data_IF_347177233619
#
_entry.id   IF_347177233619
#
_cell.length_a   1.000
_cell.length_b   1.000
_cell.length_c   1.000
_cell.angle_alpha   90.00
_cell.angle_beta   90.00
_cell.angle_gamma   90.00
#
_symmetry.space_group_name_H-M   'P 1'
#
loop_
_entity.id
_entity.type
_entity.pdbx_description
1 polymer ?
#
# COMPACT_ATOMS: atom_id res chain seq x y z
N UNK A 1 -2.14 15.45 -16.64
CA UNK A 1 -2.04 15.44 -14.98
C UNK A 1 -2.77 15.83 -13.88
N UNK A 2 -3.41 15.24 -13.33
CA UNK A 2 -4.27 16.15 -12.23
C UNK A 2 -3.08 16.68 -11.36
N UNK A 3 -3.40 18.03 -11.49
CA UNK A 3 -2.00 18.90 -10.89
C UNK A 3 -2.00 19.46 -9.29
N UNK A 4 -2.11 18.26 -9.06
CA UNK A 4 -2.39 17.64 -8.04
C UNK A 4 -1.12 17.31 -6.82
N UNK A 5 -0.54 17.51 -5.81
CA UNK A 5 0.44 17.52 -4.90
C UNK A 5 0.72 16.15 -4.53
N UNK A 6 2.04 15.46 -4.64
CA UNK A 6 2.00 13.94 -4.08
C UNK A 6 1.36 13.96 -2.69
N UNK A 7 1.55 14.67 -1.71
CA UNK A 7 0.74 14.68 -0.53
C UNK A 7 -0.62 14.52 -0.38
N UNK A 8 -1.19 15.47 -1.58
CA UNK A 8 -2.59 15.36 -1.61
C UNK A 8 -3.40 14.05 -2.10
N UNK A 9 -2.79 13.76 -3.41
CA UNK A 9 -2.77 11.81 -3.70
C UNK A 9 -2.42 11.00 -2.71
N UNK A 10 -1.65 11.10 -1.82
CA UNK A 10 -1.08 10.21 -0.65
C UNK A 10 -2.67 10.05 -0.11
N UNK A 11 -3.56 11.67 0.23
CA UNK A 11 -4.30 11.83 0.99
C UNK A 11 -5.64 11.21 0.42
N UNK A 12 -5.70 11.68 -0.34
CA UNK A 12 -6.77 10.57 -1.38
C UNK A 12 -7.00 9.62 -1.10
N UNK A 13 -5.26 8.94 -1.92
CA UNK A 13 -5.61 7.39 -1.77
C UNK A 13 -5.81 6.90 -0.07
N UNK A 14 -5.50 7.38 0.96
CA UNK A 14 -5.90 6.81 2.53
C UNK A 14 -7.73 7.24 2.66
N UNK A 15 -8.13 8.01 2.29
CA UNK A 15 -9.17 8.00 2.13
C UNK A 15 -9.99 7.21 1.22
N UNK A 16 -9.64 7.02 -0.23
CA UNK A 16 -10.55 5.79 -0.38
C UNK A 16 -10.29 4.56 -0.26
N UNK A 17 -9.51 4.20 0.55
CA UNK A 17 -9.05 2.64 1.03
C UNK A 17 -9.94 2.59 2.31
N UNK A 18 -10.29 3.32 3.19
CA UNK A 18 -11.07 3.14 4.50
C UNK A 18 -12.48 2.28 4.19
N UNK A 19 -13.12 2.58 2.87
CA UNK A 19 -14.29 1.46 2.93
C UNK A 19 -13.66 0.17 2.65
N UNK A 20 -12.63 0.07 1.79
CA UNK A 20 -12.59 -1.29 1.90
C UNK A 20 -12.16 -2.29 2.91
N UNK A 21 -11.41 -1.19 4.11
CA UNK A 21 -11.46 -1.93 5.25
C UNK A 21 -12.47 -2.21 6.26
N UNK A 22 -13.33 -1.13 6.13
CA UNK A 22 -14.31 -1.04 6.97
C UNK A 22 -15.48 -2.15 6.06
N UNK A 23 -15.56 -2.23 4.41
CA UNK A 23 -15.89 -4.04 4.04
C UNK A 23 -16.23 -5.14 4.72
N UNK A 24 -14.68 -5.20 5.08
CA UNK A 24 -14.49 -6.69 4.97
C UNK A 24 -14.80 -6.96 6.46
N UNK A 25 -15.23 -6.17 7.39
CA UNK A 25 -15.58 -6.18 8.65
C UNK A 25 -17.35 -6.30 8.55
N UNK A 26 -17.48 -5.42 7.73
CA UNK A 26 -19.05 -4.94 7.79
C UNK A 26 -19.92 -5.98 6.62
N UNK A 27 -19.13 -6.93 5.85
CA UNK A 27 -20.01 -8.06 5.05
C UNK A 27 -19.31 -9.43 5.83
N UNK A 28 -18.46 -9.38 6.61
CA UNK A 28 -18.50 -10.55 7.68
C UNK A 28 -19.05 -10.73 8.34
N UNK A 29 -19.38 -9.65 9.35
CA UNK A 29 -20.31 -9.41 10.53
C UNK A 29 -21.96 -9.55 9.95
N UNK A 30 -22.38 -9.22 8.87
CA UNK A 30 -24.06 -8.73 8.61
C UNK A 30 -24.17 -9.88 7.26
N UNK A 31 -23.26 -10.22 6.46
CA UNK A 31 -23.50 -11.19 5.47
C UNK A 31 -22.88 -12.34 5.31
N UNK A 32 -21.86 -12.65 6.26
CA UNK A 32 -21.34 -14.37 6.33
C UNK A 32 -20.33 -14.20 5.45
N UNK A 33 -19.56 -13.08 4.59
CA UNK A 33 -18.80 -12.84 3.62
C UNK A 33 -17.60 -12.97 4.10
N UNK A 34 -16.39 -14.11 3.78
CA UNK A 34 -15.39 -13.97 3.90
C UNK A 34 -14.00 -13.42 3.79
N UNK A 35 -13.66 -12.80 4.74
CA UNK A 35 -12.35 -11.63 3.92
C UNK A 35 -11.67 -12.05 2.50
N UNK A 36 -11.32 -13.33 2.80
CA UNK A 36 -10.94 -13.66 1.34
C UNK A 36 -11.63 -13.51 0.16
N UNK A 37 -13.49 -13.75 0.30
CA UNK A 37 -13.82 -13.50 -0.99
C UNK A 37 -13.71 -11.77 -1.41
N UNK A 38 -13.97 -11.11 -0.43
CA UNK A 38 -14.18 -9.71 -0.48
C UNK A 38 -13.11 -8.96 -1.06
N UNK A 39 -11.59 -9.57 -0.21
CA UNK A 39 -10.30 -9.43 -0.98
C UNK A 39 -10.16 -9.55 -2.58
N UNK A 40 -10.78 -10.95 -2.80
CA UNK A 40 -10.84 -11.52 -4.15
C UNK A 40 -11.83 -10.26 -5.14
N UNK A 41 -12.79 -9.86 -5.04
CA UNK A 41 -13.46 -9.23 -5.60
C UNK A 41 -13.27 -7.87 -5.65
N UNK A 42 -12.68 -7.07 -4.78
CA UNK A 42 -11.71 -5.90 -4.62
C UNK A 42 -10.61 -5.91 -5.67
N UNK A 43 -10.01 -7.13 -5.17
CA UNK A 43 -8.81 -6.79 -6.89
C UNK A 43 -8.87 -7.15 -7.66
N UNK A 44 -9.77 -7.74 -8.16
CA UNK A 44 -10.51 -7.94 -9.51
C UNK A 44 -10.83 -6.58 -9.88
N UNK A 45 -11.62 -5.96 -9.16
CA UNK A 45 -12.39 -4.38 -9.34
C UNK A 45 -11.52 -3.39 -9.81
N UNK A 46 -9.94 -4.12 -8.79
CA UNK A 46 -8.42 -2.95 -8.97
C UNK A 46 -7.94 -3.31 -10.48
N UNK A 47 -8.44 -4.64 -11.00
CA UNK A 47 -7.24 -5.45 -12.52
C UNK A 47 -8.04 -4.87 -13.49
N UNK A 48 -9.34 -4.54 -13.03
CA UNK A 48 -10.62 -4.53 -14.59
C UNK A 48 -10.53 -2.77 -14.67
N UNK A 49 -10.77 -2.17 -13.48
CA UNK A 49 -10.72 -0.63 -13.09
C UNK A 49 -9.55 0.48 -13.44
N UNK A 50 -8.25 -0.37 -13.01
CA UNK A 50 -6.80 0.43 -13.12
C UNK A 50 -6.93 0.96 -14.49
N UNK A 51 -6.60 -0.38 -15.54
CA UNK A 51 -6.51 0.27 -17.22
C UNK A 51 -7.20 0.84 -17.43
N UNK A 52 -8.15 0.84 -17.08
CA UNK A 52 -10.00 1.60 -17.98
C UNK A 52 -9.63 2.93 -17.67
N UNK A 53 -9.55 3.18 -16.41
CA UNK A 53 -9.59 4.83 -16.11
C UNK A 53 -8.22 5.08 -16.31
N UNK A 54 -6.76 4.51 -16.03
CA UNK A 54 -5.85 4.86 -16.57
C UNK A 54 -5.85 5.67 -18.10
N UNK A 55 -6.03 4.45 -18.96
CA UNK A 55 -6.35 4.83 -20.11
C UNK A 55 -7.25 6.04 -20.55
N UNK A 56 -8.03 5.90 -19.98
CA UNK A 56 -9.42 7.32 -20.06
C UNK A 56 -8.85 8.62 -19.50
N UNK A 57 -8.13 8.81 -18.85
CA UNK A 57 -7.44 10.02 -18.06
C UNK A 57 -6.22 9.93 -18.60
N UNK A 58 -5.74 9.17 -20.05
CA UNK A 58 -4.32 9.80 -20.67
C UNK A 58 -2.97 9.58 -20.08
N UNK A 59 -2.99 8.86 -18.58
CA UNK A 59 -1.93 8.36 -17.61
C UNK A 59 -0.56 7.73 -18.11
N UNK A 60 -1.53 6.93 -18.84
CA UNK A 60 -0.89 5.22 -19.28
C UNK A 60 -0.90 5.25 -21.48
N UNK A 61 -0.01 4.51 -22.05
CA UNK A 61 -0.30 4.57 -23.40
C UNK A 61 0.33 2.84 -23.28
N UNK A 62 -0.52 2.73 -24.46
CA UNK A 62 -0.45 0.98 -24.99
C UNK A 62 1.04 0.62 -25.12
N UNK A 63 1.85 1.60 -25.73
CA UNK A 63 3.68 0.70 -25.40
C UNK A 63 3.96 0.97 -23.99
N UNK A 64 3.11 1.54 -23.24
CA UNK A 64 3.61 1.35 -21.22
C UNK A 64 3.13 -0.10 -20.93
N UNK A 65 2.48 -0.52 -21.42
CA UNK A 65 1.95 -1.69 -21.20
C UNK A 65 2.66 -3.04 -21.48
N UNK A 66 3.72 -2.78 -22.41
CA UNK A 66 4.82 -3.68 -23.27
C UNK A 66 5.56 -4.61 -21.96
N UNK A 67 5.27 -5.94 -22.34
CA UNK A 67 5.78 -6.34 -21.14
C UNK A 67 7.43 -6.46 -21.74
N UNK A 68 7.78 -5.89 -20.31
CA UNK A 68 10.03 -5.73 -20.96
C UNK A 68 9.90 -6.97 -19.68
N UNK A 69 11.31 -7.45 -19.65
CA UNK A 69 11.75 -7.64 -18.39
C UNK A 69 12.02 -7.42 -17.08
N UNK A 70 12.10 -6.17 -16.71
CA UNK A 70 11.82 -5.17 -15.57
C UNK A 70 10.43 -5.87 -15.17
N UNK A 71 9.17 -5.52 -16.30
CA UNK A 71 7.82 -5.58 -15.79
C UNK A 71 7.62 -7.02 -15.55
N UNK A 72 8.45 -8.32 -15.95
CA UNK A 72 8.20 -9.62 -15.40
C UNK A 72 8.98 -9.80 -14.16
N UNK A 73 9.83 -9.03 -13.85
CA UNK A 73 10.53 -9.10 -12.70
C UNK A 73 9.05 -8.77 -11.59
N UNK A 74 8.87 -7.59 -11.76
CA UNK A 74 7.57 -6.85 -10.92
C UNK A 74 6.07 -7.63 -10.91
N UNK A 75 6.03 -8.44 -11.61
CA UNK A 75 4.66 -9.47 -12.13
C UNK A 75 5.03 -10.66 -11.17
N UNK A 76 6.27 -11.03 -11.22
CA UNK A 76 6.37 -12.18 -10.32
C UNK A 76 6.26 -11.42 -8.67
N UNK A 77 6.97 -10.61 -8.52
CA UNK A 77 6.88 -9.83 -7.15
C UNK A 77 5.68 -9.48 -6.23
N UNK A 78 4.98 -9.43 -7.26
CA UNK A 78 3.41 -8.91 -7.12
C UNK A 78 2.60 -10.58 -6.88
N UNK A 79 3.05 -11.42 -7.86
CA UNK A 79 2.37 -12.73 -7.99
C UNK A 79 2.74 -13.50 -6.07
N UNK A 80 4.00 -13.57 -5.79
CA UNK A 80 4.73 -13.76 -4.45
C UNK A 80 4.26 -13.03 -3.84
N UNK A 81 5.16 -11.98 -2.84
CA UNK A 81 5.32 -11.37 -2.50
C UNK A 81 3.83 -10.33 -2.12
N UNK A 82 3.06 -10.12 -3.32
CA UNK A 82 2.05 -9.31 -2.94
C UNK A 82 0.99 -9.99 -2.52
N UNK A 83 0.34 -11.23 -2.82
CA UNK A 83 -0.07 -12.12 -2.74
C UNK A 83 -0.34 -12.54 -1.49
N UNK A 84 1.02 -13.05 -1.11
CA UNK A 84 1.31 -13.64 0.55
C UNK A 84 0.80 -12.20 1.42
N UNK A 85 1.45 -11.26 0.98
CA UNK A 85 1.10 -9.68 2.35
C UNK A 85 -0.53 -9.04 2.45
N UNK A 86 -0.92 -9.17 1.00
CA UNK A 86 -2.06 -8.85 1.12
C UNK A 86 -3.38 -10.01 1.67
N UNK A 87 -2.99 -11.56 1.17
CA UNK A 87 -4.18 -12.41 1.91
C UNK A 87 -3.61 -12.41 3.91
N UNK A 88 -2.75 -11.94 4.52
CA UNK A 88 -2.04 -11.59 5.80
C UNK A 88 -2.67 -10.77 6.30
N UNK A 89 -3.08 -9.76 5.77
CA UNK A 89 -3.28 -8.10 6.19
C UNK A 89 -4.69 -8.21 6.07
N UNK A 90 -5.51 -9.32 4.94
CA UNK A 90 -6.88 -9.17 5.07
C UNK A 90 -7.40 -9.85 6.34
N UNK A 91 -6.51 -11.34 6.53
CA UNK A 91 -7.14 -12.29 7.60
C UNK A 91 -6.12 -11.64 9.18
N UNK A 92 -5.75 -10.26 9.46
CA UNK A 92 -5.25 -9.94 10.52
C UNK A 92 -6.51 -8.31 10.48
N UNK A 93 -7.29 -8.22 9.16
CA UNK A 93 -8.22 -7.01 9.61
C UNK A 93 -9.39 -7.92 10.26
N UNK A 94 -9.51 -9.25 9.38
CA UNK A 94 -10.82 -9.43 10.19
C UNK A 94 -10.79 -10.23 11.48
N UNK A 95 -9.92 -10.52 12.01
CA UNK A 95 -9.94 -10.91 13.29
C UNK A 95 -9.21 -9.70 14.53
N UNK A 96 -9.60 -8.34 14.11
CA UNK A 96 -8.51 -7.32 14.62
C UNK A 96 -9.86 -6.85 15.18
N UNK A 97 -9.79 -6.45 16.67
CA UNK A 97 -10.97 -5.32 17.53
C UNK A 97 -10.95 -4.38 16.44
N UNK A 98 -9.83 -3.92 16.07
CA UNK A 98 -10.26 -2.79 14.73
C UNK A 98 -9.40 -3.21 13.48
N UNK A 99 -10.30 -2.64 12.72
CA UNK A 99 -9.75 -2.83 10.85
C UNK A 99 -8.92 -1.78 10.83
N UNK A 100 -8.31 -1.11 11.68
CA UNK A 100 -7.50 0.02 11.07
C UNK A 100 -6.13 -0.39 11.58
N UNK A 101 -6.20 -1.22 12.50
CA UNK A 101 -5.10 -1.86 13.40
C UNK A 101 -3.96 -2.52 12.42
N UNK A 102 -4.12 -3.61 11.83
CA UNK A 102 -3.11 -3.95 10.80
C UNK A 102 -2.57 -3.16 9.94
N UNK A 103 -3.48 -2.13 9.18
CA UNK A 103 -2.99 -0.66 8.63
C UNK A 103 -2.28 -0.23 8.96
N UNK A 104 -2.14 0.30 10.26
CA UNK A 104 -1.40 1.27 10.86
C UNK A 104 -0.03 0.39 10.73
N UNK A 105 -0.35 -0.74 11.71
CA UNK A 105 1.33 -1.96 11.62
C UNK A 105 1.84 -1.60 9.84
N UNK A 106 0.94 -1.92 9.24
CA UNK A 106 1.35 -2.61 7.63
C UNK A 106 2.42 -1.08 7.19
N UNK A 107 1.55 0.07 7.88
CA UNK A 107 1.87 1.68 7.13
C UNK A 107 3.49 1.85 7.79
N UNK A 108 3.96 1.31 8.78
CA UNK A 108 5.02 1.05 9.68
C UNK A 108 6.19 0.65 8.61
N UNK A 109 5.93 -0.05 7.54
CA UNK A 109 6.97 -0.55 6.45
C UNK A 109 7.71 0.62 5.66
N UNK A 110 7.04 1.93 5.48
CA UNK A 110 7.55 2.97 5.25
C UNK A 110 8.59 3.95 5.77
N UNK A 111 8.56 3.40 7.30
CA UNK A 111 9.70 4.00 7.89
C UNK A 111 11.00 2.75 7.63
N UNK A 112 10.58 1.92 7.53
CA UNK A 112 11.98 0.29 6.99
C UNK A 112 12.40 1.12 5.58
N UNK A 113 11.42 1.58 4.66
CA UNK A 113 11.95 1.91 3.62
C UNK A 113 12.33 3.43 3.20
N UNK A 114 11.75 4.24 3.89
CA UNK A 114 12.76 6.00 4.67
C UNK A 114 14.28 5.07 4.79
N UNK A 115 14.29 4.57 5.33
CA UNK A 115 15.86 3.95 6.26
C UNK A 115 16.36 3.48 5.44
N UNK A 116 16.11 2.42 4.80
CA UNK A 116 16.81 1.92 3.66
C UNK A 116 17.29 2.77 2.21
N UNK A 117 16.67 3.15 2.14
CA UNK A 117 16.47 4.43 0.65
C UNK A 117 18.11 5.25 0.23
N UNK A 118 18.27 5.52 1.20
CA UNK A 118 19.79 6.23 1.62
C UNK A 118 21.38 5.25 1.57
N UNK A 119 20.50 3.93 2.41
CA UNK A 119 21.49 2.85 2.51
C UNK A 119 21.85 2.50 0.66
N UNK A 120 20.64 1.64 0.11
CA UNK A 120 20.73 1.56 -0.88
C UNK A 120 21.39 2.80 -1.91
N UNK A 121 21.60 4.02 -1.11
CA UNK A 121 21.50 5.16 -2.58
C UNK A 121 23.19 5.17 -2.42
N UNK A 122 24.05 4.61 -1.36
CA UNK A 122 25.34 4.52 -1.39
C UNK A 122 25.77 3.19 -1.46
N UNK A 123 25.27 2.18 -1.56
CA UNK A 123 25.51 0.61 -1.36
C UNK A 123 25.46 0.75 -3.38
N UNK A 124 24.16 1.37 -3.83
CA UNK A 124 24.31 1.03 -5.26
C UNK A 124 23.40 2.24 -6.12
N UNK A 125 24.69 2.78 -5.65
CA UNK A 125 24.69 4.06 -6.91
C UNK A 125 23.58 4.84 -8.15
N UNK A 126 24.20 3.44 -8.68
CA UNK A 126 23.97 3.31 -10.36
C UNK A 126 22.36 2.78 -10.01
N UNK A 127 21.61 2.32 -9.82
CA UNK A 127 20.17 1.98 -9.61
C UNK A 127 19.38 3.15 -8.37
N UNK A 128 20.51 3.49 -7.54
CA UNK A 128 18.97 4.31 -6.99
C UNK A 128 19.83 5.83 -6.73
N UNK A 129 18.77 6.83 -6.60
CA UNK A 129 19.33 7.94 -6.22
C UNK A 129 19.57 8.27 -4.87
N UNK A 130 20.68 9.41 -4.69
CA UNK A 130 20.61 9.54 -3.30
C UNK A 130 19.72 9.99 -2.55
N UNK A 131 18.83 9.69 -1.98
CA UNK A 131 17.71 9.98 -0.77
C UNK A 131 18.54 11.12 -0.25
N UNK A 132 17.57 12.79 -0.26
CA UNK A 132 17.95 13.22 0.96
C UNK A 132 17.39 13.34 2.30
N UNK A 133 18.08 13.29 3.11
CA UNK A 133 17.51 13.37 4.53
C UNK A 133 17.36 14.49 4.85
N UNK A 134 15.73 14.34 5.23
CA UNK A 134 15.43 15.84 6.22
C UNK A 134 14.95 15.41 7.60
N UNK A 135 15.35 16.37 8.62
CA UNK A 135 15.14 15.96 9.83
C UNK A 135 13.76 15.79 10.64
N UNK A 136 12.69 16.77 9.61
CA UNK A 136 11.35 17.09 9.87
C UNK A 136 11.04 15.50 9.57
N UNK A 137 11.36 14.75 8.30
CA UNK A 137 10.82 13.56 8.09
C UNK A 137 11.15 12.62 8.66
N UNK A 138 12.54 12.70 9.50
CA UNK A 138 12.84 11.64 10.26
C UNK A 138 11.72 11.84 11.65
N UNK A 139 11.72 13.45 11.67
CA UNK A 139 10.86 13.52 13.46
C UNK A 139 9.80 12.63 12.97
N UNK A 140 9.06 13.15 11.77
CA UNK A 140 7.51 12.58 11.26
C UNK A 140 7.52 10.57 11.43
N UNK A 141 8.84 10.00 11.00
CA UNK A 141 8.51 8.71 11.02
C UNK A 141 9.06 7.95 12.74
N UNK A 142 9.40 8.70 13.63
CA UNK A 142 9.48 8.31 14.83
C UNK A 142 8.31 8.89 15.41
N UNK A 143 7.43 9.46 15.26
CA UNK A 143 6.13 9.55 15.68
C UNK A 143 5.09 8.85 14.77
N UNK A 144 5.29 8.22 14.36
CA UNK A 144 4.96 7.27 13.72
C UNK A 144 4.66 5.76 14.38
N UNK A 145 5.76 5.65 14.32
CA UNK A 145 6.90 4.17 15.52
C UNK A 145 5.94 4.48 16.78
N UNK A 146 5.87 5.80 17.07
CA UNK A 146 5.42 6.07 18.59
C UNK A 146 3.94 5.65 18.46
N UNK A 147 3.69 6.38 17.52
CA UNK A 147 2.06 6.39 17.52
C UNK A 147 1.26 4.85 17.72
N UNK A 148 2.22 3.99 16.82
CA UNK A 148 1.88 2.00 16.34
C UNK A 148 2.26 1.96 17.86
N UNK A 149 3.15 1.84 18.57
CA UNK A 149 3.84 1.33 19.87
C UNK A 149 2.09 1.51 20.64
N UNK A 150 2.29 2.65 20.72
CA UNK A 150 1.05 2.87 22.19
C UNK A 150 -0.01 2.20 21.27
N UNK A 151 -0.52 1.83 20.53
CA UNK A 151 -1.49 1.56 20.13
C UNK A 151 -1.14 -0.39 20.12
N UNK A 152 -0.35 -0.70 20.12
CA UNK A 152 -0.15 -1.98 21.08
C UNK A 152 0.20 -2.49 22.18
N UNK A 153 0.54 -1.17 22.88
CA UNK A 153 0.45 -1.38 24.51
C UNK A 153 -0.86 -1.36 24.90
N UNK A 154 -2.22 -0.70 24.29
CA UNK A 154 -3.21 -0.69 25.11
C UNK A 154 -4.19 -1.66 24.62
N UNK A 155 -3.35 -2.69 25.08
CA UNK A 155 -3.96 -4.00 24.97
C UNK A 155 -4.86 -4.38 26.15
#
# INVERSE_FOLDING_TARGET
MLGISWAAKSLIATLCLVPFLLAIGFLGRNYQVRAEATMIWYFFGIVIGAPIVMWRLNIINGSDLALTMPHFAVLLMGMVLGVASNILLVQAISVAPNPGLPMAFVNSASVIAFMLAPVLGILLPRYFDQARFDIYQFVGIVLTVVGISLIMLKR
#
